data_IF_797538719008
#
_entry.id   IF_797538719008
#
_cell.length_a   1.000
_cell.length_b   1.000
_cell.length_c   1.000
_cell.angle_alpha   90.00
_cell.angle_beta   90.00
_cell.angle_gamma   90.00
#
_symmetry.space_group_name_H-M   'P 1'
#
loop_
_entity.id
_entity.type
_entity.pdbx_description
1 polymer ?
#
# COMPACT_ATOMS: atom_id res chain seq x y z
N UNK A 1 -13.20 13.84 -4.48
CA UNK A 1 -13.62 12.35 -3.94
C UNK A 1 -13.45 12.48 -1.99
N UNK A 2 -14.31 12.81 -1.30
CA UNK A 2 -13.59 12.35 0.22
C UNK A 2 -13.32 10.56 0.24
N UNK A 3 -12.02 10.05 0.64
CA UNK A 3 -11.97 9.13 0.62
C UNK A 3 -12.54 8.77 2.07
N UNK A 4 -13.38 7.39 2.18
CA UNK A 4 -14.16 7.22 3.41
C UNK A 4 -12.87 7.14 4.29
N UNK A 5 -13.31 7.55 5.28
CA UNK A 5 -12.87 7.55 6.51
C UNK A 5 -12.10 6.19 7.57
N UNK A 6 -12.90 5.19 6.64
CA UNK A 6 -12.87 3.74 6.95
C UNK A 6 -11.65 3.84 6.12
N UNK A 7 -11.37 3.78 4.53
CA UNK A 7 -10.36 3.64 3.66
C UNK A 7 -8.78 4.36 4.45
N UNK A 8 -9.19 5.36 5.13
CA UNK A 8 -8.19 5.95 5.66
C UNK A 8 -7.43 5.09 6.72
N UNK A 9 -8.50 5.08 7.35
CA UNK A 9 -8.04 4.22 9.07
C UNK A 9 -7.66 2.47 8.66
N UNK A 10 -8.28 1.89 7.37
CA UNK A 10 -7.13 0.94 7.01
C UNK A 10 -5.83 1.48 6.46
N UNK A 11 -5.66 1.85 5.30
CA UNK A 11 -4.54 2.76 4.56
C UNK A 11 -3.30 3.13 5.96
N UNK A 12 -3.84 3.97 7.24
CA UNK A 12 -2.91 3.87 8.29
C UNK A 12 -2.57 3.01 9.12
N UNK A 13 -3.79 1.93 9.26
CA UNK A 13 -3.27 0.34 10.09
C UNK A 13 -2.31 -0.42 8.91
N UNK A 14 -2.23 -0.89 7.58
CA UNK A 14 -1.73 -1.26 6.84
C UNK A 14 -0.82 -0.48 6.22
N UNK A 15 -0.05 1.23 6.83
CA UNK A 15 1.17 1.77 6.83
C UNK A 15 2.13 1.04 7.81
N UNK A 16 1.61 0.71 9.01
CA UNK A 16 2.27 0.44 10.24
C UNK A 16 2.95 -1.26 10.48
N UNK A 17 2.95 -1.51 9.14
CA UNK A 17 3.42 -3.12 8.93
C UNK A 17 5.26 -2.60 9.27
N UNK A 18 5.61 -4.01 9.44
CA UNK A 18 7.15 -4.32 9.77
C UNK A 18 7.08 -5.65 9.34
N UNK A 19 6.69 -6.45 9.34
CA UNK A 19 6.71 -7.96 8.54
C UNK A 19 6.14 -8.19 7.29
N UNK A 20 6.95 -8.53 6.49
CA UNK A 20 7.10 -9.24 5.59
C UNK A 20 5.59 -10.19 5.08
N UNK A 21 5.17 -10.27 4.29
CA UNK A 21 3.95 -11.46 3.73
C UNK A 21 4.58 -12.86 3.00
N UNK A 22 6.16 -12.25 2.62
CA UNK A 22 6.83 -12.96 1.57
C UNK A 22 8.28 -12.90 1.93
N UNK A 23 9.40 -13.30 0.78
CA UNK A 23 10.55 -12.58 0.84
C UNK A 23 10.75 -11.36 0.45
N UNK A 24 9.86 -10.83 -1.10
CA UNK A 24 10.23 -9.55 -1.66
C UNK A 24 9.36 -8.47 -1.07
N UNK A 25 8.12 -8.76 -0.23
CA UNK A 25 6.73 -7.94 -0.56
C UNK A 25 6.02 -7.71 1.34
N UNK A 26 5.68 -6.90 1.55
CA UNK A 26 4.86 -6.34 2.86
C UNK A 26 4.10 -6.22 2.88
N UNK A 27 3.16 -7.00 1.48
CA UNK A 27 1.57 -6.72 1.01
C UNK A 27 0.96 -8.05 -0.09
N UNK A 28 -0.02 -8.10 0.28
CA UNK A 28 -0.57 -8.86 -1.11
C UNK A 28 -1.10 -8.06 -2.04
N UNK A 29 -1.11 -8.90 -3.24
CA UNK A 29 -1.03 -7.38 -4.80
C UNK A 29 -2.68 -6.89 -4.70
N UNK A 30 -3.73 -7.50 -3.30
CA UNK A 30 -4.98 -6.76 -3.09
C UNK A 30 -4.35 -5.47 -2.51
N UNK A 31 -3.91 -5.69 -1.15
CA UNK A 31 -3.31 -4.53 -0.57
C UNK A 31 -2.41 -3.75 -1.20
N UNK A 32 -1.58 -4.05 -2.21
CA UNK A 32 -1.09 -3.13 -3.34
C UNK A 32 -2.03 -2.32 -4.09
N UNK A 33 -2.74 -2.81 -4.42
CA UNK A 33 -3.96 -1.99 -5.07
C UNK A 33 -4.57 -1.85 -4.48
N UNK A 34 -5.07 -1.63 -3.45
CA UNK A 34 -5.29 -0.27 -2.20
C UNK A 34 -4.54 0.63 -2.14
N UNK A 35 -3.54 0.51 -1.36
CA UNK A 35 -2.37 1.31 -0.91
C UNK A 35 -1.99 2.52 -2.32
N UNK A 36 -1.73 1.42 -3.57
CA UNK A 36 -1.63 2.49 -4.37
C UNK A 36 -2.62 3.27 -4.79
N UNK A 37 -3.80 3.08 -4.78
CA UNK A 37 -4.65 3.57 -5.29
C UNK A 37 -5.34 4.72 -4.39
N UNK A 38 -5.12 5.05 -2.75
CA UNK A 38 -5.73 5.12 -2.20
C UNK A 38 -4.79 6.56 -2.06
N UNK A 39 -3.18 6.03 -2.14
CA UNK A 39 -2.23 7.06 -1.59
C UNK A 39 -0.94 6.63 -1.88
N UNK A 40 -0.60 6.55 -2.91
CA UNK A 40 0.56 6.37 -3.77
C UNK A 40 1.81 7.17 -3.18
N UNK A 41 2.02 8.14 -3.03
CA UNK A 41 3.22 8.72 -2.72
C UNK A 41 3.34 8.42 -1.46
N UNK A 42 2.46 8.84 -0.43
CA UNK A 42 2.63 7.95 1.44
C UNK A 42 3.49 6.77 1.40
N UNK A 43 2.39 5.99 0.46
CA UNK A 43 3.00 4.44 0.15
C UNK A 43 4.07 4.03 -0.04
N UNK A 44 4.62 4.65 -1.41
CA UNK A 44 6.17 4.21 -1.97
C UNK A 44 6.94 5.35 -1.31
N UNK A 45 7.06 6.48 -0.21
CA UNK A 45 7.55 6.72 0.57
C UNK A 45 8.29 5.63 1.69
N UNK A 46 7.43 4.97 2.42
CA UNK A 46 7.83 4.33 3.25
C UNK A 46 8.10 2.66 2.50
N UNK A 47 7.57 2.40 1.18
CA UNK A 47 7.32 0.86 0.95
C UNK A 47 7.53 0.65 -0.56
N UNK A 48 8.79 1.72 -1.25
CA UNK A 48 9.07 1.79 -2.30
C UNK A 48 9.23 0.80 -3.43
N UNK A 49 9.62 -0.62 -3.25
CA UNK A 49 9.27 -1.61 -3.94
C UNK A 49 8.05 -1.94 -4.64
N UNK A 50 7.06 -2.05 -3.55
CA UNK A 50 5.50 -2.24 -3.34
C UNK A 50 4.59 -1.06 -4.31
N UNK A 51 5.46 0.40 -4.36
CA UNK A 51 4.96 1.01 -4.99
C UNK A 51 5.38 1.11 -6.73
N UNK A 52 6.74 0.78 -6.73
CA UNK A 52 6.82 0.46 -7.71
C UNK A 52 6.07 -0.81 -8.44
N UNK A 53 6.13 -1.98 -7.98
CA UNK A 53 5.43 -3.03 -8.66
C UNK A 53 3.95 -2.67 -8.83
N UNK A 54 3.08 -1.90 -8.18
CA UNK A 54 1.93 -0.83 -8.31
C UNK A 54 1.62 -0.50 -9.83
N UNK A 55 3.12 0.44 -9.69
CA UNK A 55 3.09 1.15 -11.06
C UNK A 55 3.21 0.25 -12.50
N UNK A 56 3.68 -0.49 -12.21
CA UNK A 56 3.93 -1.87 -13.49
C UNK A 56 2.58 -2.31 -13.90
N UNK A 57 2.50 -3.66 -12.77
CA UNK A 57 0.98 -4.10 -12.93
C UNK A 57 -0.24 -3.42 -12.48
N UNK A 58 -0.17 -2.82 -12.44
CA UNK A 58 -1.68 -2.03 -11.62
C UNK A 58 -2.24 -0.57 -12.37
#
# INVERSE_FOLDING_TARGET
MRGNKEDEKRFEELMKRDKKVDEYYYFTDDEIKFMGRHDLIRFGDKFPAEAYYYMQEF
#
